data_IF_925698009715
#
_entry.id   IF_925698009715
#
_cell.length_a   1.000
_cell.length_b   1.000
_cell.length_c   1.000
_cell.angle_alpha   90.00
_cell.angle_beta   90.00
_cell.angle_gamma   90.00
#
_symmetry.space_group_name_H-M   'P 1'
#
loop_
_entity.id
_entity.type
_entity.pdbx_description
1 polymer ?
#
# COMPACT_ATOMS: atom_id res chain seq x y z
N UNK A 1 12.67 5.97 -6.40
CA UNK A 1 13.80 4.91 -5.25
C UNK A 1 13.69 3.84 -6.23
N UNK A 2 15.28 3.35 -6.06
CA UNK A 2 15.76 2.40 -6.89
C UNK A 2 15.86 0.94 -6.51
N UNK A 3 15.62 0.05 -6.42
CA UNK A 3 15.01 -1.42 -5.79
C UNK A 3 16.67 -1.54 -4.87
N UNK A 4 17.72 -1.34 -5.55
CA UNK A 4 19.06 -1.59 -4.74
C UNK A 4 18.80 -1.01 -3.60
N UNK A 5 18.18 0.49 -3.57
CA UNK A 5 18.13 1.18 -2.49
C UNK A 5 17.41 1.04 -1.43
N UNK A 6 16.27 0.54 -1.95
CA UNK A 6 15.10 -0.35 -1.22
C UNK A 6 15.96 -1.80 -0.17
N UNK A 7 16.35 -2.28 -1.13
CA UNK A 7 17.25 -3.64 -0.59
C UNK A 7 18.14 -3.58 0.38
N UNK A 8 19.23 -2.21 0.40
CA UNK A 8 20.14 -2.49 0.83
C UNK A 8 19.61 -1.17 2.39
N UNK A 9 18.29 -0.65 1.86
CA UNK A 9 18.28 -0.27 3.49
C UNK A 9 16.69 -0.87 3.97
N UNK A 10 16.58 -1.95 3.25
CA UNK A 10 15.88 -3.22 4.22
C UNK A 10 16.81 -4.07 5.09
N UNK A 11 16.27 -4.10 6.52
CA UNK A 11 17.37 -4.15 7.31
C UNK A 11 16.94 -5.87 7.89
N UNK A 12 17.78 -6.37 7.57
CA UNK A 12 17.53 -8.30 7.71
C UNK A 12 16.77 -8.79 9.18
N UNK A 13 16.62 -7.68 10.46
CA UNK A 13 15.93 -7.90 11.65
C UNK A 13 14.69 -7.65 10.96
N UNK A 14 14.11 -7.18 10.00
CA UNK A 14 12.62 -6.65 10.29
C UNK A 14 11.69 -7.58 10.31
N UNK A 15 10.34 -7.64 11.35
CA UNK A 15 9.61 -8.45 11.33
C UNK A 15 9.20 -8.44 9.94
N UNK A 16 8.09 -9.64 9.54
CA UNK A 16 7.70 -9.58 8.11
C UNK A 16 6.34 -9.00 8.11
N UNK A 17 5.23 -8.30 9.30
CA UNK A 17 4.73 -7.00 8.62
C UNK A 17 5.09 -5.77 8.69
N UNK A 18 6.29 -6.14 9.30
CA UNK A 18 7.25 -4.68 8.76
C UNK A 18 7.98 -4.58 7.46
N UNK A 19 8.28 -5.42 7.06
CA UNK A 19 9.24 -6.14 5.35
C UNK A 19 7.56 -5.87 4.75
N UNK A 20 6.71 -6.17 4.74
CA UNK A 20 5.41 -5.92 4.24
C UNK A 20 4.52 -4.52 3.91
N UNK A 21 4.55 -3.50 4.91
CA UNK A 21 4.16 -2.28 4.99
C UNK A 21 5.15 -1.66 4.22
N UNK A 22 6.32 -2.10 4.64
CA UNK A 22 7.60 -1.69 3.50
C UNK A 22 7.52 -1.31 2.13
N UNK A 23 7.41 -2.81 1.86
CA UNK A 23 7.09 -3.25 0.26
C UNK A 23 5.97 -2.39 -0.09
N UNK A 24 4.73 -2.19 0.32
CA UNK A 24 3.68 -1.54 0.21
C UNK A 24 3.93 0.27 -0.15
N UNK A 25 4.84 0.26 0.72
CA UNK A 25 5.30 2.06 0.78
C UNK A 25 6.10 2.16 -0.17
N UNK A 26 7.38 1.33 -0.88
CA UNK A 26 7.85 1.22 -1.90
C UNK A 26 6.95 1.12 -3.05
N UNK A 27 5.99 0.65 -3.22
CA UNK A 27 5.41 0.10 -4.34
C UNK A 27 4.18 1.85 -4.59
N UNK A 28 4.07 2.26 -2.97
CA UNK A 28 2.97 3.70 -3.69
C UNK A 28 4.03 4.39 -4.14
N UNK A 29 5.32 4.62 -3.29
CA UNK A 29 6.20 5.80 -4.41
C UNK A 29 6.91 5.01 -5.41
N UNK A 30 6.93 4.20 -5.92
CA UNK A 30 7.10 3.72 -7.27
C UNK A 30 6.17 4.14 -8.03
N UNK A 31 4.95 4.03 -7.68
CA UNK A 31 3.64 4.55 -9.11
C UNK A 31 3.73 5.49 -9.34
N UNK A 32 3.97 6.68 -8.14
CA UNK A 32 4.31 8.18 -8.04
C UNK A 32 5.08 8.97 -8.43
N UNK A 33 6.19 8.35 -8.84
CA UNK A 33 7.66 8.75 -9.38
C UNK A 33 7.43 7.60 -10.80
N UNK A 34 6.56 8.42 -11.89
CA UNK A 34 7.28 8.23 -13.05
C UNK A 34 8.12 9.48 -13.63
N UNK A 35 9.57 8.70 -13.53
CA UNK A 35 10.44 7.40 -13.68
C UNK A 35 11.46 7.51 -12.23
N UNK A 36 11.33 6.00 -11.77
CA UNK A 36 11.72 5.83 -10.66
C UNK A 36 13.03 6.28 -9.93
N UNK A 37 13.60 7.54 -10.84
CA UNK A 37 15.27 7.75 -10.43
C UNK A 37 15.14 9.24 -9.39
N UNK A 38 15.65 8.46 -8.01
CA UNK A 38 16.31 9.62 -7.15
C UNK A 38 15.29 9.80 -5.97
N UNK A 39 13.94 9.38 -5.91
CA UNK A 39 13.37 9.58 -4.27
C UNK A 39 14.52 8.94 -3.25
N UNK A 40 14.90 9.73 -2.29
CA UNK A 40 15.90 9.42 -1.09
C UNK A 40 14.97 8.19 -0.17
N UNK A 41 15.86 7.18 0.32
CA UNK A 41 15.53 6.19 0.91
C UNK A 41 14.44 6.98 2.30
N UNK A 42 13.60 6.62 2.96
CA UNK A 42 13.22 7.45 3.97
C UNK A 42 13.79 7.37 4.79
N UNK A 43 14.22 8.40 5.84
CA UNK A 43 14.69 8.77 6.92
C UNK A 43 14.55 7.99 8.14
N UNK A 44 12.76 6.80 8.35
CA UNK A 44 12.86 6.39 9.57
C UNK A 44 11.68 5.55 9.28
N UNK A 45 11.71 4.52 9.95
CA UNK A 45 10.70 3.36 9.76
C UNK A 45 9.85 3.55 11.50
N UNK A 46 8.51 2.87 10.85
CA UNK A 46 7.35 3.08 10.06
C UNK A 46 7.11 4.07 9.46
N UNK A 47 6.70 4.48 8.58
CA UNK A 47 5.73 5.37 8.08
C UNK A 47 4.83 5.08 7.39
N UNK A 48 3.70 5.31 8.36
CA UNK A 48 2.01 5.18 8.44
C UNK A 48 1.36 6.10 7.52
N UNK A 49 2.60 7.36 7.29
CA UNK A 49 1.74 8.30 6.51
C UNK A 49 2.35 8.95 5.22
N UNK A 50 1.93 9.05 4.01
CA UNK A 50 2.25 9.58 2.85
C UNK A 50 1.73 11.06 2.65
N UNK A 51 2.82 11.83 1.94
CA UNK A 51 2.23 13.30 1.29
C UNK A 51 2.34 13.21 0.08
N UNK A 52 1.03 13.72 -0.34
CA UNK A 52 1.13 13.67 -2.22
C UNK A 52 0.35 14.56 -2.32
N UNK A 53 1.12 15.50 -3.36
CA UNK A 53 -0.13 17.77 -3.44
C UNK A 53 -0.12 17.95 -2.57
N UNK A 54 0.38 18.37 -1.26
CA UNK A 54 0.31 18.96 -0.04
C UNK A 54 -0.91 17.74 0.99
N UNK A 55 -1.58 16.79 0.29
CA UNK A 55 -2.36 15.85 1.25
C UNK A 55 -1.40 14.81 2.06
N UNK A 56 -1.92 14.73 2.95
CA UNK A 56 -1.74 13.81 4.06
C UNK A 56 -2.29 12.41 4.23
N UNK A 57 -1.90 11.35 3.81
CA UNK A 57 -3.00 10.28 3.95
C UNK A 57 -2.13 8.93 4.65
N UNK A 58 -2.86 8.27 5.09
CA UNK A 58 -2.82 6.77 5.87
C UNK A 58 -2.38 6.06 4.80
N UNK A 59 -1.35 5.42 5.13
CA UNK A 59 -1.29 4.20 4.65
C UNK A 59 -1.21 3.21 5.32
N UNK A 60 -2.08 1.55 4.85
CA UNK A 60 -2.44 0.18 5.75
C UNK A 60 -1.94 -0.57 4.82
N UNK A 61 -1.37 -2.09 5.16
CA UNK A 61 -0.49 -2.85 3.94
C UNK A 61 -1.03 -3.70 5.28
N UNK A 62 -2.08 -4.98 4.20
CA UNK A 62 -2.31 -6.16 4.26
C UNK A 62 -1.82 -7.36 2.99
N UNK A 63 -1.59 -8.62 3.56
CA UNK A 63 -1.00 -9.55 2.80
C UNK A 63 -2.13 -10.64 2.47
N UNK A 64 -2.68 -10.90 1.49
CA UNK A 64 -3.76 -12.48 0.96
C UNK A 64 -3.26 -13.15 1.68
N UNK A 65 -3.70 -14.35 2.38
CA UNK A 65 -3.40 -15.49 2.88
C UNK A 65 -4.64 -16.67 2.95
N UNK A 66 -4.14 -17.74 2.44
CA UNK A 66 -5.26 -18.95 2.53
C UNK A 66 -5.89 -19.16 4.00
N UNK A 67 -5.33 -18.84 4.99
CA UNK A 67 -5.32 -19.02 6.42
C UNK A 67 -6.00 -18.51 6.86
N UNK A 68 -6.17 -16.91 6.52
CA UNK A 68 -6.50 -15.62 7.08
C UNK A 68 -7.00 -14.50 6.31
N UNK A 69 -8.21 -14.16 6.87
CA UNK A 69 -8.83 -13.05 5.62
C UNK A 69 -8.00 -11.99 6.18
N UNK A 70 -7.38 -11.09 4.89
CA UNK A 70 -6.00 -10.31 5.00
C UNK A 70 -7.10 -8.83 5.52
N UNK A 71 -6.74 -8.27 6.74
CA UNK A 71 -7.47 -7.25 7.51
C UNK A 71 -6.34 -5.74 7.36
N UNK A 72 -7.20 -4.41 6.96
CA UNK A 72 -6.05 -3.32 7.30
C UNK A 72 -6.49 -2.55 8.58
N UNK A 73 -5.68 -2.27 9.37
CA UNK A 73 -5.75 -1.26 10.45
C UNK A 73 -6.17 -0.28 9.74
N UNK A 74 -7.33 0.79 10.02
CA UNK A 74 -7.43 2.24 9.69
C UNK A 74 -6.35 3.46 10.49
N UNK A 75 -6.25 4.21 9.87
CA UNK A 75 -5.20 5.18 10.28
C UNK A 75 -5.85 6.28 10.88
N UNK A 76 -5.08 7.08 11.62
CA UNK A 76 -5.57 8.44 12.33
C UNK A 76 -6.74 9.09 10.93
N UNK A 77 -7.61 9.46 11.86
CA UNK A 77 -8.94 9.97 11.22
C UNK A 77 -8.96 11.54 11.06
N UNK A 78 -8.37 12.25 11.30
CA UNK A 78 -7.73 13.61 11.15
C UNK A 78 -6.77 14.00 9.82
N UNK A 79 -6.32 12.83 8.97
CA UNK A 79 -6.14 12.58 7.44
C UNK A 79 -7.48 12.77 6.42
N UNK A 80 -6.76 12.98 5.12
CA UNK A 80 -7.92 13.37 4.35
C UNK A 80 -8.39 11.78 3.68
N UNK A 81 -7.61 10.71 3.51
CA UNK A 81 -8.21 9.34 3.42
C UNK A 81 -7.19 8.93 3.75
N UNK A 82 -6.96 7.17 3.06
CA UNK A 82 -6.39 6.35 3.71
C UNK A 82 -6.28 5.05 2.43
N UNK A 83 -5.26 5.01 2.45
CA UNK A 83 -4.77 4.43 1.24
C UNK A 83 -4.38 2.54 1.61
N UNK A 84 -5.23 1.67 1.12
CA UNK A 84 -5.19 0.35 1.41
C UNK A 84 -4.24 -0.50 0.61
N UNK A 85 -3.31 -1.10 0.98
CA UNK A 85 -2.19 -1.62 0.03
C UNK A 85 -2.21 -3.33 0.40
N UNK A 86 -2.63 -3.56 -0.66
CA UNK A 86 -2.74 -5.19 -0.40
C UNK A 86 -1.92 -5.71 -1.22
N UNK A 87 -1.13 -6.80 -0.96
CA UNK A 87 0.02 -7.92 -1.37
C UNK A 87 -1.07 -8.91 -1.65
N UNK A 88 -1.81 -8.91 -2.90
CA UNK A 88 -2.07 -10.18 -3.32
C UNK A 88 -1.51 -10.61 -4.73
N UNK A 89 -0.73 -11.91 -4.40
CA UNK A 89 -0.55 -12.33 -5.87
C UNK A 89 -1.11 -13.40 -6.78
N UNK A 90 -2.65 -13.24 -6.52
CA UNK A 90 -3.42 -13.90 -7.31
C UNK A 90 -2.87 -14.96 -7.64
N UNK A 91 -4.06 -15.60 -8.62
CA UNK A 91 -3.32 -17.09 -9.30
C UNK A 91 -2.12 -16.72 -10.02
N UNK A 92 -1.36 -15.99 -10.28
CA UNK A 92 -0.19 -15.57 -11.18
C UNK A 92 0.78 -16.37 -10.42
N UNK A 93 0.93 -15.64 -9.07
CA UNK A 93 2.11 -16.21 -8.32
C UNK A 93 1.89 -17.84 -8.05
N UNK A 94 0.72 -18.35 -7.55
CA UNK A 94 0.02 -19.54 -7.51
C UNK A 94 0.82 -20.44 -8.83
N UNK A 95 1.48 -19.63 -10.02
CA UNK A 95 1.45 -20.88 -11.17
C UNK A 95 3.26 -20.98 -11.16
N UNK A 96 3.67 -20.48 -10.60
CA UNK A 96 5.69 -20.54 -10.61
C UNK A 96 6.43 -19.27 -9.67
N UNK A 97 6.20 -18.10 -9.84
CA UNK A 97 7.00 -17.07 -8.93
C UNK A 97 7.42 -17.33 -7.73
N UNK A 98 6.55 -17.58 -7.14
CA UNK A 98 6.33 -17.60 -5.78
C UNK A 98 6.03 -15.35 -5.20
N UNK A 99 5.99 -15.44 -4.03
CA UNK A 99 5.39 -14.55 -3.51
C UNK A 99 6.45 -13.10 -3.76
N UNK A 100 6.65 -11.86 -4.66
CA UNK A 100 7.49 -11.45 -4.61
C UNK A 100 6.83 -9.39 -4.27
N UNK A 101 6.59 -9.50 -2.78
CA UNK A 101 6.83 -8.00 -2.39
C UNK A 101 7.13 -6.83 -3.51
N UNK A 102 7.80 -7.10 -4.09
CA UNK A 102 8.70 -5.79 -4.91
C UNK A 102 8.31 -6.06 -6.48
N UNK A 103 7.01 -7.30 -6.71
CA UNK A 103 6.69 -7.16 -8.01
C UNK A 103 5.01 -6.23 -7.92
N UNK A 104 5.08 -5.03 -8.62
CA UNK A 104 3.30 -4.24 -8.68
C UNK A 104 2.23 -4.88 -9.14
N UNK A 105 2.87 -5.90 -10.08
CA UNK A 105 1.65 -6.92 -10.15
C UNK A 105 1.02 -7.60 -9.23
N UNK A 106 1.74 -7.66 -8.15
CA UNK A 106 0.96 -8.31 -7.38
C UNK A 106 0.51 -7.81 -5.87
N UNK A 107 0.41 -6.21 -6.32
CA UNK A 107 -0.38 -5.74 -5.21
C UNK A 107 -1.82 -4.84 -5.94
N UNK A 108 -2.51 -4.98 -5.07
CA UNK A 108 -4.10 -3.70 -4.96
C UNK A 108 -4.19 -2.70 -4.11
N UNK A 109 -4.46 -1.41 -4.58
CA UNK A 109 -4.52 -0.70 -4.04
C UNK A 109 -6.07 0.16 -3.83
N UNK A 110 -6.62 0.51 -2.84
CA UNK A 110 -7.90 1.31 -2.47
C UNK A 110 -7.52 2.79 -1.79
N UNK A 111 -7.82 3.54 -2.49
CA UNK A 111 -7.71 5.33 -2.36
C UNK A 111 -8.86 5.36 -1.64
N UNK A 112 -9.38 5.61 0.07
CA UNK A 112 -10.66 5.73 0.28
C UNK A 112 -10.65 7.01 1.35
N UNK A 113 -11.66 8.36 0.88
CA UNK A 113 -12.07 9.18 1.86
C UNK A 113 -12.61 8.19 3.63
N UNK A 114 -11.70 9.23 4.36
CA UNK A 114 -12.06 8.76 5.60
C UNK A 114 -13.93 9.00 5.89
N UNK A 115 -13.91 9.81 5.36
CA UNK A 115 -15.83 10.17 5.67
C UNK A 115 -16.54 9.08 4.67
N UNK A 116 -16.17 7.89 4.30
CA UNK A 116 -16.71 6.75 3.65
C UNK A 116 -16.66 5.56 4.46
N UNK A 117 -15.47 5.95 5.61
CA UNK A 117 -15.11 4.90 6.51
C UNK A 117 -15.99 4.92 7.78
N UNK A 118 -16.71 3.91 8.41
CA UNK A 118 -17.53 3.65 9.38
C UNK A 118 -16.58 4.87 10.54
N UNK A 119 -16.94 5.38 11.53
CA UNK A 119 -16.21 6.57 12.61
C UNK A 119 -15.78 5.33 12.91
N UNK A 120 -16.88 4.62 13.97
CA UNK A 120 -16.14 4.06 15.10
C UNK A 120 -14.91 2.59 14.44
N UNK A 121 -15.37 2.33 13.61
CA UNK A 121 -14.56 1.16 13.43
C UNK A 121 -12.79 1.30 13.24
N UNK A 122 -11.52 0.46 14.02
CA UNK A 122 -10.84 0.77 14.05
C UNK A 122 -9.52 -0.27 12.75
N UNK A 123 -10.41 -1.36 12.26
CA UNK A 123 -9.50 -2.23 10.98
C UNK A 123 -11.47 -2.59 10.06
N UNK A 124 -10.71 -2.69 8.69
CA UNK A 124 -11.72 -3.24 7.52
C UNK A 124 -10.92 -4.22 7.06
N UNK A 125 -11.61 -5.42 6.88
CA UNK A 125 -11.23 -6.82 6.33
C UNK A 125 -11.11 -6.42 4.30
N UNK A 126 -10.56 -7.34 4.18
CA UNK A 126 -10.62 -6.95 2.65
C UNK A 126 -11.87 -7.34 1.56
N UNK A 127 -12.60 -8.46 1.94
CA UNK A 127 -13.69 -8.62 1.56
C UNK A 127 -14.58 -7.44 1.98
N UNK A 128 -14.81 -6.67 2.62
CA UNK A 128 -15.87 -5.19 2.94
C UNK A 128 -15.34 -4.27 2.11
N UNK A 129 -14.00 -4.40 2.38
CA UNK A 129 -13.60 -3.43 1.50
C UNK A 129 -13.53 -3.37 -0.44
N UNK A 130 -13.32 -4.74 -0.80
CA UNK A 130 -13.67 -4.71 -1.92
C UNK A 130 -15.19 -4.73 -2.57
N UNK A 131 -16.02 -5.06 -1.54
CA UNK A 131 -17.56 -4.89 -1.49
C UNK A 131 -18.23 -3.95 -1.91
N UNK A 132 -17.51 -2.57 -1.04
CA UNK A 132 -17.59 -1.36 -0.74
C UNK A 132 -17.22 -0.88 -2.36
N UNK A 133 -16.00 -0.86 -2.37
CA UNK A 133 -14.89 0.36 -3.31
C UNK A 133 -14.46 -0.74 -4.79
N UNK A 134 -14.95 -1.92 -4.65
CA UNK A 134 -14.41 -3.14 -6.01
C UNK A 134 -13.49 -3.51 -5.83
N UNK A 135 -12.42 -3.91 -6.73
CA UNK A 135 -11.22 -4.84 -7.05
C UNK A 135 -9.99 -4.63 -6.43
N UNK A 136 -10.11 -2.67 -6.44
CA UNK A 136 -9.17 -2.09 -6.57
C UNK A 136 -7.92 -1.93 -7.72
N UNK A 137 -7.28 -1.09 -7.40
CA UNK A 137 -6.86 -0.13 -8.20
C UNK A 137 -5.48 -1.13 -8.57
N UNK A 138 -4.78 -0.87 -9.95
CA UNK A 138 -3.37 -1.56 -10.39
C UNK A 138 -2.38 -0.77 -9.87
N UNK A 139 -1.42 -1.11 -9.69
CA UNK A 139 -0.06 -0.09 -9.72
C UNK A 139 0.21 1.13 -10.31
N UNK A 140 -0.21 0.84 -12.20
CA UNK A 140 -0.27 1.93 -12.90
C UNK A 140 -1.35 3.02 -12.81
N UNK A 141 -2.57 2.80 -12.43
CA UNK A 141 -3.23 3.50 -12.49
C UNK A 141 -3.90 4.39 -11.04
N UNK A 142 -2.20 3.64 -9.58
CA UNK A 142 -2.31 4.62 -8.43
C UNK A 142 -1.80 5.76 -8.59
N UNK A 143 -1.43 6.49 -9.63
CA UNK A 143 -0.34 7.54 -9.71
C UNK A 143 -2.18 8.53 -10.18
N UNK A 144 -2.68 8.38 -11.40
CA UNK A 144 -3.58 9.25 -11.88
C UNK A 144 -4.76 9.06 -10.96
N UNK A 145 -5.19 8.33 -9.71
CA UNK A 145 -5.78 8.10 -8.44
C UNK A 145 -5.63 9.39 -7.46
N UNK A 146 -4.33 8.94 -7.32
CA UNK A 146 -3.74 9.98 -5.89
C UNK A 146 -3.90 11.37 -6.16
N UNK A 147 -3.53 12.40 -7.94
CA UNK A 147 -3.40 13.25 -8.59
C UNK A 147 -5.37 13.48 -8.65
N UNK A 148 -6.07 12.72 -8.93
CA UNK A 148 -7.52 13.38 -8.90
C UNK A 148 -8.44 13.02 -7.97
N UNK A 149 -7.68 12.65 -6.79
CA UNK A 149 -7.86 13.23 -5.44
C UNK A 149 -7.10 14.65 -4.59
N UNK A 150 -6.29 15.53 -5.21
CA UNK A 150 -5.64 16.43 -4.61
C UNK A 150 -6.43 17.62 -5.78
N UNK A 151 -6.84 17.12 -6.75
CA UNK A 151 -7.73 18.64 -8.01
C UNK A 151 -8.76 18.72 -7.04
#
# INVERSE_FOLDING_TARGET
MTRAAFLAWCHPDLLEERLLHASALWQVKAALAAPAADLPPPARWPLSHLEWGGCLLAVASARASEQRPASFRLGDRSLRAQLFCLLDPGERAARSLGIDPLDPEQWRFWLVPFHQLHPDRQSIGVSALMRAHGEGLSHEDLGAALDAMVC
#
